data_IF_486371506443
#
_entry.id   IF_486371506443
#
_cell.length_a   1.000
_cell.length_b   1.000
_cell.length_c   1.000
_cell.angle_alpha   90.00
_cell.angle_beta   90.00
_cell.angle_gamma   90.00
#
_symmetry.space_group_name_H-M   'P 1'
#
loop_
_entity.id
_entity.type
_entity.pdbx_description
1 polymer ?
#
# COMPACT_ATOMS: atom_id res chain seq x y z
N UNK A 1 -19.82 -23.76 -44.42
CA UNK A 1 -18.98 -23.03 -42.83
C UNK A 1 -18.54 -22.57 -42.25
N UNK A 2 -18.09 -21.61 -42.42
CA UNK A 2 -17.21 -20.73 -41.99
C UNK A 2 -16.07 -20.84 -40.71
N UNK A 3 -15.05 -21.15 -40.36
CA UNK A 3 -14.48 -21.24 -39.18
C UNK A 3 -14.19 -19.92 -38.76
N UNK A 4 -14.62 -19.60 -37.85
CA UNK A 4 -13.89 -18.19 -37.29
C UNK A 4 -12.49 -18.81 -36.62
N UNK A 5 -11.43 -17.94 -36.68
CA UNK A 5 -10.19 -18.26 -35.65
C UNK A 5 -10.56 -17.68 -34.53
N UNK A 6 -10.71 -18.18 -33.77
CA UNK A 6 -10.92 -17.93 -32.43
C UNK A 6 -9.15 -17.92 -31.80
N UNK A 7 -9.04 -15.78 -32.18
CA UNK A 7 -7.95 -15.36 -31.18
C UNK A 7 -8.28 -15.96 -29.89
N UNK A 8 -7.12 -16.52 -29.41
CA UNK A 8 -6.62 -16.65 -28.03
C UNK A 8 -6.79 -15.67 -27.51
N UNK A 9 -7.34 -15.76 -26.41
CA UNK A 9 -7.35 -14.64 -24.97
C UNK A 9 -6.73 -13.98 -24.86
N UNK A 10 -6.34 -12.72 -24.80
CA UNK A 10 -5.06 -11.88 -24.78
C UNK A 10 -4.35 -12.38 -23.62
N UNK A 11 -3.00 -12.89 -23.28
CA UNK A 11 -2.27 -13.13 -22.05
C UNK A 11 -2.55 -12.58 -21.04
N UNK A 12 -2.41 -13.02 -19.58
CA UNK A 12 -2.71 -12.36 -18.85
C UNK A 12 -1.39 -11.17 -18.54
N UNK A 13 -1.79 -10.04 -18.41
CA UNK A 13 -1.04 -9.29 -18.54
C UNK A 13 -0.66 -9.62 -16.67
N UNK A 14 0.61 -8.83 -16.24
CA UNK A 14 1.13 -9.29 -14.68
C UNK A 14 0.42 -7.49 -14.14
N UNK A 15 -0.40 -8.15 -13.25
CA UNK A 15 -1.05 -7.35 -12.22
C UNK A 15 -0.23 -7.17 -10.93
N UNK A 16 0.19 -5.60 -10.83
CA UNK A 16 1.18 -5.32 -9.80
C UNK A 16 0.79 -4.19 -8.85
N UNK A 17 0.06 -4.92 -7.52
CA UNK A 17 -0.05 -4.42 -6.77
C UNK A 17 0.60 -3.57 -5.94
N UNK A 18 0.56 -2.03 -6.40
CA UNK A 18 1.04 -1.03 -4.98
C UNK A 18 0.04 -0.21 -4.18
N UNK A 19 0.36 -0.32 -2.87
CA UNK A 19 -0.01 -0.06 -1.71
C UNK A 19 0.91 1.25 -1.09
N UNK A 20 -0.12 2.17 -1.23
CA UNK A 20 0.38 3.44 -0.73
C UNK A 20 -0.20 4.04 0.81
N UNK A 21 0.57 4.39 1.71
CA UNK A 21 -0.10 4.33 2.91
C UNK A 21 0.51 5.49 3.56
N UNK A 22 -0.32 6.71 4.73
CA UNK A 22 0.24 7.45 5.00
C UNK A 22 -0.31 7.61 6.37
N UNK A 23 0.79 7.62 7.50
CA UNK A 23 0.49 7.60 8.36
C UNK A 23 1.07 8.44 9.59
N UNK A 24 0.70 8.48 10.89
CA UNK A 24 1.29 9.61 11.63
C UNK A 24 2.29 8.93 12.17
N UNK A 25 3.21 9.85 12.63
CA UNK A 25 4.49 9.52 13.35
C UNK A 25 4.20 9.23 15.33
N UNK A 26 3.14 9.88 15.82
CA UNK A 26 3.18 10.43 16.86
C UNK A 26 1.72 9.52 17.46
N UNK A 27 1.79 7.89 17.53
CA UNK A 27 0.74 6.79 17.79
C UNK A 27 1.12 7.05 19.40
N UNK A 28 2.49 7.28 19.69
CA UNK A 28 2.22 6.35 21.58
C UNK A 28 1.73 7.52 22.04
N UNK A 29 2.20 8.82 21.80
CA UNK A 29 1.18 10.09 22.38
C UNK A 29 -0.11 10.54 22.49
N UNK A 30 -0.54 10.13 21.40
CA UNK A 30 -1.89 9.85 21.20
C UNK A 30 -2.55 8.89 22.08
N UNK A 31 -2.12 7.90 22.12
CA UNK A 31 -2.45 6.78 22.81
C UNK A 31 -2.44 7.10 24.40
N UNK A 32 -1.37 7.29 25.10
CA UNK A 32 -1.17 7.85 25.95
C UNK A 32 -2.40 9.17 26.58
N UNK A 33 -2.31 9.74 25.98
CA UNK A 33 -3.52 11.26 25.93
C UNK A 33 -4.50 10.48 26.27
N UNK A 34 -5.00 9.62 25.60
CA UNK A 34 -6.40 9.71 25.09
C UNK A 34 -7.19 7.97 25.62
N UNK A 35 -5.91 7.24 25.75
CA UNK A 35 -6.54 6.10 26.73
C UNK A 35 -6.15 5.70 28.07
N UNK A 36 -7.42 5.53 28.90
CA UNK A 36 -7.24 6.13 30.56
C UNK A 36 -9.02 5.08 30.63
N UNK A 37 -8.56 3.97 31.19
CA UNK A 37 -9.50 3.42 32.43
C UNK A 37 -9.83 3.69 34.01
N UNK A 38 -10.76 4.06 34.32
CA UNK A 38 -10.84 3.45 36.19
C UNK A 38 -11.80 2.53 36.45
N UNK A 39 -12.02 1.31 35.37
CA UNK A 39 -12.49 0.39 36.52
C UNK A 39 -11.84 -0.85 37.36
N UNK A 40 -12.15 -0.99 38.06
CA UNK A 40 -11.55 -2.03 39.13
C UNK A 40 -11.72 -3.71 38.77
N UNK A 41 -12.28 -4.27 38.01
CA UNK A 41 -12.05 -5.91 37.54
C UNK A 41 -10.74 -5.56 36.21
N UNK A 42 -9.73 -6.09 36.53
CA UNK A 42 -8.66 -6.63 35.75
C UNK A 42 -9.11 -6.79 34.45
N UNK A 43 -9.83 -7.39 34.22
CA UNK A 43 -10.23 -8.00 32.77
C UNK A 43 -11.08 -6.82 32.15
N UNK A 44 -12.20 -6.52 32.26
CA UNK A 44 -12.70 -5.18 32.37
C UNK A 44 -11.98 -3.59 31.72
N UNK A 45 -11.00 -3.75 32.53
CA UNK A 45 -9.85 -2.69 32.34
C UNK A 45 -9.61 -2.59 30.84
N UNK A 46 -8.55 -4.35 31.12
CA UNK A 46 -7.92 -4.37 29.81
C UNK A 46 -8.69 -4.44 28.68
N UNK A 47 -10.06 -4.90 28.42
CA UNK A 47 -10.75 -4.88 27.55
C UNK A 47 -11.40 -3.08 26.81
N UNK A 48 -11.45 -2.73 28.22
CA UNK A 48 -11.71 -0.95 28.15
C UNK A 48 -10.45 -0.03 27.25
N UNK A 49 -9.24 -0.13 27.79
CA UNK A 49 -8.61 0.41 27.40
C UNK A 49 -7.65 -0.14 25.55
N UNK A 50 -8.02 -1.48 25.62
CA UNK A 50 -7.89 -1.76 24.21
C UNK A 50 -9.04 -1.79 23.69
N UNK A 51 -10.23 -1.58 23.82
CA UNK A 51 -10.96 -0.75 22.55
C UNK A 51 -11.43 0.91 22.95
N UNK A 52 -10.84 2.08 23.69
CA UNK A 52 -10.27 3.19 23.56
C UNK A 52 -9.09 3.03 22.77
N UNK A 53 -8.32 2.12 22.87
CA UNK A 53 -6.65 2.31 22.11
C UNK A 53 -7.10 2.10 20.86
N UNK A 54 -7.64 0.87 20.25
CA UNK A 54 -8.45 0.73 18.43
C UNK A 54 -9.01 1.78 18.07
N UNK A 55 -10.23 2.44 19.25
CA UNK A 55 -10.32 3.66 18.38
C UNK A 55 -9.62 4.93 17.86
N UNK A 56 -8.92 5.21 18.71
CA UNK A 56 -8.03 6.15 18.72
C UNK A 56 -6.90 6.17 17.27
N UNK A 57 -6.49 4.26 17.52
CA UNK A 57 -5.52 4.31 15.92
C UNK A 57 -6.79 4.34 15.03
N UNK A 58 -7.62 3.54 15.21
CA UNK A 58 -8.98 3.97 13.62
C UNK A 58 -9.21 5.38 13.04
N UNK A 59 -9.05 6.63 14.30
CA UNK A 59 -9.90 7.84 14.06
C UNK A 59 -8.35 8.57 13.72
N UNK A 60 -7.01 8.09 13.42
CA UNK A 60 -6.36 8.48 12.99
C UNK A 60 -5.55 7.62 11.89
N UNK A 61 -6.30 6.76 11.46
CA UNK A 61 -5.91 6.33 9.81
C UNK A 61 -6.63 7.47 8.58
N UNK A 62 -5.21 7.75 8.08
CA UNK A 62 -4.51 8.82 6.86
C UNK A 62 -5.46 7.86 5.66
N UNK A 63 -5.88 6.93 5.51
CA UNK A 63 -6.18 6.06 4.28
C UNK A 63 -4.99 5.38 3.68
N UNK A 64 -5.52 4.35 2.44
CA UNK A 64 -4.69 3.60 1.75
C UNK A 64 -5.24 3.99 0.59
N UNK A 65 -4.14 3.82 -0.50
CA UNK A 65 -4.40 3.86 -1.98
C UNK A 65 -3.34 2.56 -2.22
N UNK A 66 -4.79 1.86 -3.44
CA UNK A 66 -4.05 -0.21 -3.78
C UNK A 66 -4.35 1.03 -5.22
N UNK A 67 -3.10 0.68 -5.79
CA UNK A 67 -3.10 0.87 -7.10
C UNK A 67 -2.91 -0.59 -7.97
N UNK A 68 -3.57 -1.13 -8.70
CA UNK A 68 -3.13 -2.01 -10.02
C UNK A 68 -2.90 -1.90 -11.12
N UNK A 69 -1.33 -1.98 -11.20
CA UNK A 69 -0.32 -1.25 -12.17
C UNK A 69 0.07 -2.94 -13.10
N UNK A 70 -0.29 -2.78 -14.42
CA UNK A 70 -0.34 -3.81 -15.45
C UNK A 70 1.06 -3.36 -16.31
N UNK A 71 2.01 -3.85 -16.51
CA UNK A 71 3.24 -3.58 -17.20
C UNK A 71 3.31 -4.90 -18.63
N UNK A 72 3.28 -4.19 -19.46
CA UNK A 72 3.49 -5.07 -20.91
C UNK A 72 4.80 -5.54 -21.36
N UNK A 73 5.98 -4.78 -20.81
CA UNK A 73 7.12 -5.17 -20.94
C UNK A 73 8.30 -5.41 -19.63
N UNK A 74 9.00 -6.57 -19.53
CA UNK A 74 9.52 -6.81 -18.38
C UNK A 74 11.15 -5.70 -18.48
N UNK A 75 11.29 -4.69 -19.40
CA UNK A 75 12.12 -3.57 -18.82
C UNK A 75 11.20 -2.40 -17.86
N UNK A 76 10.24 -1.96 -18.48
CA UNK A 76 9.45 -1.36 -17.19
C UNK A 76 9.38 -2.03 -15.92
N UNK A 77 9.01 -3.01 -16.11
CA UNK A 77 8.42 -3.91 -14.53
C UNK A 77 9.51 -3.86 -13.90
N UNK A 78 10.85 -4.41 -14.37
CA UNK A 78 12.25 -4.30 -13.67
C UNK A 78 12.92 -2.98 -13.17
N UNK A 79 12.73 -2.23 -13.75
CA UNK A 79 13.04 -0.40 -13.67
C UNK A 79 12.11 -0.29 -12.69
N UNK A 80 10.40 -0.71 -12.80
CA UNK A 80 9.48 -0.36 -11.64
C UNK A 80 10.32 -0.71 -9.83
N UNK A 81 10.25 -2.25 -10.20
CA UNK A 81 11.21 -2.80 -9.08
C UNK A 81 12.07 -2.24 -8.76
N UNK A 82 13.12 -2.11 -9.33
CA UNK A 82 14.52 -1.51 -9.11
C UNK A 82 14.15 0.40 -8.22
N UNK A 83 13.52 0.99 -8.94
CA UNK A 83 12.55 2.09 -8.07
C UNK A 83 11.89 2.16 -6.80
N UNK A 84 11.14 1.30 -6.92
CA UNK A 84 11.13 0.47 -5.03
C UNK A 84 12.00 -0.26 -4.53
N UNK A 85 13.02 -0.62 -4.81
CA UNK A 85 14.30 -1.10 -3.68
C UNK A 85 14.88 -0.29 -3.52
N UNK A 86 15.64 0.76 -4.33
CA UNK A 86 16.11 1.93 -4.38
C UNK A 86 15.47 3.02 -3.64
N UNK A 87 14.34 2.98 -3.30
CA UNK A 87 13.63 4.17 -2.83
C UNK A 87 13.13 5.06 -3.25
N UNK A 88 13.45 5.36 -4.77
CA UNK A 88 13.24 6.51 -5.89
C UNK A 88 11.61 6.59 -5.89
N UNK A 89 11.12 5.60 -5.95
CA UNK A 89 9.37 5.27 -6.11
C UNK A 89 9.00 5.92 -4.63
N UNK A 90 9.32 6.10 -3.63
CA UNK A 90 8.65 6.56 -2.15
C UNK A 90 9.18 7.98 -2.95
N UNK A 91 9.95 8.26 -2.91
CA UNK A 91 10.63 10.02 -2.89
C UNK A 91 9.61 10.75 -4.11
N UNK A 92 9.34 9.40 -5.24
CA UNK A 92 8.66 10.24 -6.28
C UNK A 92 7.28 10.92 -5.90
N UNK A 93 6.32 9.62 -4.89
CA UNK A 93 5.42 9.15 -4.59
C UNK A 93 4.76 10.15 -3.30
N UNK A 94 5.93 10.63 -2.75
CA UNK A 94 6.01 11.89 -1.75
C UNK A 94 5.45 12.98 -2.20
N UNK A 95 5.82 13.77 -3.22
CA UNK A 95 5.57 14.47 -4.00
C UNK A 95 3.81 14.91 -4.76
N UNK A 96 3.67 13.79 -4.45
CA UNK A 96 2.05 13.47 -5.41
C UNK A 96 1.44 13.21 -4.54
N UNK A 97 1.61 12.63 -3.16
CA UNK A 97 0.76 11.89 -2.10
C UNK A 97 0.70 12.65 -1.03
N UNK A 98 1.74 13.58 -0.68
CA UNK A 98 2.32 14.69 0.35
C UNK A 98 1.51 16.15 0.08
N UNK A 99 0.11 16.18 -0.49
CA UNK A 99 -0.22 17.41 -1.00
C UNK A 99 -0.07 18.62 0.47
N UNK A 100 -0.51 19.37 -0.30
CA UNK A 100 -0.70 20.83 0.80
C UNK A 100 -1.99 20.06 1.74
N UNK A 101 -2.81 19.83 0.75
CA UNK A 101 -4.46 19.66 1.75
C UNK A 101 -4.20 18.73 2.83
N UNK A 102 -3.44 17.69 2.35
CA UNK A 102 -2.92 16.25 3.60
C UNK A 102 -2.26 17.36 4.68
N UNK A 103 -1.40 17.46 4.23
CA UNK A 103 -0.88 18.49 5.39
C UNK A 103 -1.77 19.74 6.16
N UNK A 104 -2.30 20.63 5.48
CA UNK A 104 -3.20 21.12 6.71
C UNK A 104 -3.92 20.36 7.36
N UNK A 105 -4.99 18.86 7.02
CA UNK A 105 -5.42 18.05 7.28
C UNK A 105 -5.03 17.60 8.56
N UNK A 106 -3.76 17.18 8.50
CA UNK A 106 -2.79 16.80 9.45
C UNK A 106 -2.62 17.73 10.66
N UNK A 107 -2.15 18.66 10.29
CA UNK A 107 -1.56 20.38 10.64
C UNK A 107 -0.17 19.96 11.42
N UNK A 108 -0.11 20.08 12.33
CA UNK A 108 1.38 19.55 12.96
C UNK A 108 2.05 18.73 12.94
N UNK A 109 0.77 17.79 13.24
CA UNK A 109 1.87 16.19 13.15
C UNK A 109 2.53 15.58 12.14
N UNK A 110 3.79 15.44 12.68
CA UNK A 110 4.15 14.52 11.57
C UNK A 110 3.87 13.33 10.81
N UNK A 111 3.86 13.27 9.57
CA UNK A 111 3.51 12.15 8.88
C UNK A 111 4.48 11.48 7.72
N UNK A 112 4.44 10.35 7.77
CA UNK A 112 5.17 9.38 6.65
C UNK A 112 4.68 8.90 5.41
N UNK A 113 5.13 8.64 4.28
CA UNK A 113 4.36 7.38 3.38
C UNK A 113 5.27 6.37 3.46
N UNK A 114 4.11 5.06 3.69
CA UNK A 114 4.53 4.12 3.55
C UNK A 114 4.61 3.42 1.87
N UNK A 115 4.89 2.29 1.37
CA UNK A 115 5.15 1.93 -0.21
C UNK A 115 5.26 0.70 0.18
N UNK A 116 4.47 -0.34 -0.34
CA UNK A 116 4.35 -1.92 -0.29
C UNK A 116 4.11 -2.21 -1.69
N UNK A 117 5.06 -2.75 -2.42
CA UNK A 117 4.85 -3.63 -3.60
C UNK A 117 4.86 -5.52 -3.10
N UNK A 118 4.11 -5.90 -3.80
CA UNK A 118 3.95 -7.44 -3.48
C UNK A 118 5.22 -8.06 -4.54
N UNK A 119 6.24 -8.73 -3.69
CA UNK A 119 7.35 -9.45 -4.59
C UNK A 119 6.78 -10.51 -5.14
N UNK A 120 5.87 -11.41 -4.95
CA UNK A 120 5.14 -12.66 -5.38
C UNK A 120 4.40 -11.86 -6.81
N UNK A 121 3.81 -10.58 -6.61
CA UNK A 121 2.95 -10.00 -7.78
C UNK A 121 4.49 -9.54 -8.76
N UNK A 122 5.34 -9.52 -8.34
CA UNK A 122 6.60 -8.88 -8.80
C UNK A 122 7.20 -10.05 -10.10
N UNK A 123 7.57 -11.07 -9.34
CA UNK A 123 8.05 -12.96 -9.69
C UNK A 123 7.17 -13.66 -10.54
N UNK A 124 5.97 -13.22 -10.27
CA UNK A 124 5.07 -14.36 -11.06
C UNK A 124 4.73 -13.23 -12.48
N UNK A 125 4.63 -11.89 -12.40
CA UNK A 125 4.97 -10.93 -13.79
C UNK A 125 5.78 -10.83 -14.45
N UNK A 126 7.83 -11.27 -13.94
CA UNK A 126 8.79 -11.31 -14.39
C UNK A 126 8.28 -12.65 -15.11
N UNK A 127 7.76 -13.92 -14.99
CA UNK A 127 7.91 -15.13 -15.00
C UNK A 127 6.42 -14.86 -16.85
N UNK A 128 5.63 -14.65 -16.49
CA UNK A 128 4.73 -14.49 -17.30
C UNK A 128 5.06 -13.60 -18.90
N UNK A 129 6.55 -12.63 -18.43
CA UNK A 129 6.52 -11.31 -19.64
C UNK A 129 7.91 -12.36 -20.22
N UNK A 130 8.92 -13.33 -19.43
CA UNK A 130 10.04 -13.76 -19.89
C UNK A 130 9.36 -15.25 -20.65
N UNK A 131 8.68 -15.51 -20.28
CA UNK A 131 7.17 -16.55 -20.87
C UNK A 131 6.93 -16.73 -22.41
N UNK A 132 6.22 -14.61 -22.55
CA UNK A 132 5.79 -14.62 -23.36
C UNK A 132 6.96 -14.49 -24.57
N UNK A 133 8.09 -13.80 -24.42
CA UNK A 133 9.25 -13.62 -24.73
C UNK A 133 9.92 -15.06 -25.30
N UNK A 134 9.81 -16.15 -24.87
CA UNK A 134 9.92 -17.55 -25.28
C UNK A 134 9.01 -18.63 -25.67
N UNK A 135 7.87 -17.68 -26.39
CA UNK A 135 6.92 -18.15 -27.46
C UNK A 135 6.98 -18.60 -28.55
N UNK A 136 7.86 -19.48 -29.57
CA UNK A 136 7.89 -19.43 -31.05
C UNK A 136 6.70 -18.86 -31.68
#
# INVERSE_FOLDING_TARGET
SLSVPLFPPPAPLPDIRLRVRAEYCEHEAALRQNVASNRAQRLARQLDLFGQASTVLKSRDLGSIICDIKFSELSYLDAFWSDYLNGSLLEALKGVFLTDSLKEAVGREAIRLLVNVDEDDYEEGRRLLLGALGAP
#
